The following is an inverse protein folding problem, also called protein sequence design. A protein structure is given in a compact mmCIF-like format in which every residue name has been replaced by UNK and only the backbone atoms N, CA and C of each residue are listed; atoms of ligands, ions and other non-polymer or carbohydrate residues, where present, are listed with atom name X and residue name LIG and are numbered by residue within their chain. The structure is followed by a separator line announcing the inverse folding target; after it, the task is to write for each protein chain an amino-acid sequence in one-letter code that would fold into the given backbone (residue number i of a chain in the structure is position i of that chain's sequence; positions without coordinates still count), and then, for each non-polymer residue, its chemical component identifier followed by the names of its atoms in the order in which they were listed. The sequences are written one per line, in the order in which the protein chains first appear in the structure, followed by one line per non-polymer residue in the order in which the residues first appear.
data_IF_179249682713
#
_entry.id   IF_179249682713
#
_cell.length_a   1.000
_cell.length_b   1.000
_cell.length_c   1.000
_cell.angle_alpha   90.00
_cell.angle_beta   90.00
_cell.angle_gamma   90.00
#
_symmetry.space_group_name_H-M   'P 1'
#
loop_
_entity.id
_entity.type
_entity.pdbx_description
1 polymer ?
#
# COMPACT_ATOMS: atom_id res chain seq x y z
N UNK A 1 -21.86 -4.81 -45.44
CA UNK A 1 -21.68 -5.83 -45.22
C UNK A 1 -20.41 -6.43 -44.93
N UNK A 2 -20.06 -5.91 -43.29
CA UNK A 2 -18.48 -6.29 -43.38
C UNK A 2 -18.60 -7.26 -42.05
N UNK A 3 -17.93 -8.58 -41.90
CA UNK A 3 -17.37 -9.31 -41.25
C UNK A 3 -17.11 -8.98 -39.93
N UNK A 4 -18.49 -9.02 -39.03
CA UNK A 4 -17.83 -8.93 -37.29
C UNK A 4 -17.47 -10.04 -36.31
N UNK A 5 -16.45 -11.31 -37.40
CA UNK A 5 -16.29 -12.31 -37.56
C UNK A 5 -15.05 -12.28 -36.68
N UNK A 6 -14.27 -11.63 -36.80
CA UNK A 6 -12.55 -11.40 -36.13
C UNK A 6 -11.76 -11.52 -35.30
N UNK A 7 -12.94 -10.75 -34.18
CA UNK A 7 -12.27 -10.20 -32.73
C UNK A 7 -13.16 -10.90 -31.59
N UNK A 8 -13.16 -12.39 -31.46
CA UNK A 8 -13.44 -13.28 -30.60
C UNK A 8 -12.88 -14.63 -29.96
N UNK A 9 -11.25 -14.61 -30.84
CA UNK A 9 -10.61 -15.73 -29.96
C UNK A 9 -8.92 -15.24 -29.66
N UNK A 10 -8.79 -14.61 -28.38
CA UNK A 10 -7.21 -14.43 -27.95
C UNK A 10 -7.28 -14.58 -26.84
N UNK A 11 -8.49 -13.97 -25.77
CA UNK A 11 -8.20 -14.15 -24.43
C UNK A 11 -8.33 -14.64 -23.20
N UNK A 12 -8.32 -16.21 -23.44
CA UNK A 12 -8.68 -17.71 -23.23
C UNK A 12 -6.90 -18.14 -22.88
N UNK A 13 -5.86 -17.88 -23.56
CA UNK A 13 -5.12 -18.66 -23.39
C UNK A 13 -3.99 -17.65 -22.85
N UNK A 14 -3.43 -16.43 -22.79
CA UNK A 14 -3.16 -15.23 -21.96
C UNK A 14 -3.31 -15.84 -20.33
N UNK A 15 -3.80 -15.58 -20.08
CA UNK A 15 -4.19 -15.91 -18.31
C UNK A 15 -3.60 -17.24 -18.07
N UNK A 16 -2.99 -18.13 -18.52
CA UNK A 16 -2.94 -19.25 -18.32
C UNK A 16 -1.60 -19.28 -17.79
N UNK A 17 -0.67 -18.45 -18.33
CA UNK A 17 0.50 -18.40 -17.84
C UNK A 17 0.74 -17.81 -16.74
N UNK A 18 0.20 -16.91 -16.08
CA UNK A 18 0.31 -15.75 -15.08
C UNK A 18 0.16 -16.52 -13.81
N UNK A 19 -0.10 -17.70 -13.34
CA UNK A 19 -0.09 -18.30 -12.05
C UNK A 19 -0.23 -19.70 -12.61
N UNK A 20 0.82 -20.38 -12.16
CA UNK A 20 1.57 -21.68 -12.34
C UNK A 20 0.54 -22.62 -11.39
N UNK A 21 0.14 -21.78 -10.86
CA UNK A 21 -0.45 -23.49 -9.28
C UNK A 21 -2.35 -23.85 -9.94
N UNK A 22 -2.07 -25.18 -10.46
CA UNK A 22 -3.51 -25.82 -11.29
C UNK A 22 -4.56 -25.08 -11.08
N UNK A 23 -5.64 -25.18 -11.76
CA UNK A 23 -7.14 -24.87 -11.32
C UNK A 23 -7.73 -25.71 -10.74
N UNK A 24 -7.67 -25.85 -9.26
CA UNK A 24 -8.25 -26.18 -8.36
C UNK A 24 -9.27 -25.19 -7.80
N UNK A 25 -9.87 -25.69 -7.42
CA UNK A 25 -10.94 -24.03 -6.09
C UNK A 25 -9.80 -23.80 -5.21
N UNK A 26 -9.19 -23.17 -5.33
CA UNK A 26 -7.96 -22.56 -4.40
C UNK A 26 -8.65 -21.19 -3.78
N UNK A 27 -8.82 -21.47 -2.61
CA UNK A 27 -8.97 -20.09 -2.42
C UNK A 27 -7.47 -18.76 -2.16
N UNK A 28 -7.93 -17.96 -2.83
CA UNK A 28 -6.72 -16.55 -2.97
C UNK A 28 -6.81 -15.61 -1.65
N UNK A 29 -5.58 -15.55 -0.78
CA UNK A 29 -5.29 -14.39 -0.61
C UNK A 29 -4.67 -13.25 -1.12
N UNK A 30 -5.34 -11.86 -1.13
CA UNK A 30 -4.23 -10.86 -1.51
C UNK A 30 -3.92 -9.97 -0.50
N UNK A 31 -2.60 -9.60 -0.10
CA UNK A 31 -2.41 -8.67 0.64
C UNK A 31 -1.97 -7.66 0.01
N UNK A 32 -2.64 -6.03 0.79
CA UNK A 32 -2.05 -5.20 -0.11
C UNK A 32 -0.88 -4.41 0.99
N UNK A 33 0.38 -4.15 0.73
CA UNK A 33 1.48 -4.03 1.37
C UNK A 33 1.36 -2.07 0.96
N UNK A 34 2.07 -1.54 2.35
CA UNK A 34 2.38 -0.26 2.12
C UNK A 34 3.15 0.16 3.24
N UNK A 35 4.01 1.43 2.97
CA UNK A 35 4.77 2.14 4.52
C UNK A 35 3.47 2.61 4.97
N UNK A 36 2.16 2.73 4.84
CA UNK A 36 0.85 3.74 5.62
C UNK A 36 1.36 4.98 4.93
N UNK A 37 0.44 5.92 6.25
CA UNK A 37 1.29 7.07 6.95
C UNK A 37 -0.23 7.59 7.82
N UNK A 38 0.19 8.87 8.35
CA UNK A 38 -0.60 8.95 9.48
C UNK A 38 -1.89 9.61 9.64
N UNK A 39 -2.82 8.98 10.05
CA UNK A 39 -4.14 9.13 9.82
C UNK A 39 -4.81 10.65 10.19
N UNK A 40 -3.61 11.19 11.07
CA UNK A 40 -3.85 12.65 11.77
C UNK A 40 -2.57 13.39 12.23
N UNK A 41 -2.88 14.24 12.34
CA UNK A 41 -1.79 15.37 12.69
C UNK A 41 -0.72 14.57 13.93
N UNK A 42 -1.45 14.21 15.04
CA UNK A 42 -1.56 13.53 16.26
C UNK A 42 -0.57 11.91 16.19
N UNK A 43 -0.52 11.48 15.09
CA UNK A 43 0.20 10.50 14.46
C UNK A 43 1.01 10.69 13.98
N UNK A 44 1.76 11.90 13.24
CA UNK A 44 2.87 12.17 12.63
C UNK A 44 3.74 11.70 13.66
N UNK A 45 4.25 11.91 14.59
CA UNK A 45 5.64 11.81 15.53
C UNK A 45 5.33 10.09 15.75
N UNK A 46 4.45 9.06 16.08
CA UNK A 46 4.15 7.93 15.99
C UNK A 46 4.85 6.96 14.83
N UNK A 47 4.06 7.78 13.81
CA UNK A 47 4.33 7.30 12.47
C UNK A 47 6.40 7.31 11.83
N UNK A 48 6.75 8.62 12.10
CA UNK A 48 8.24 8.44 12.11
C UNK A 48 8.70 7.97 12.76
N UNK A 49 8.60 8.11 14.38
CA UNK A 49 9.68 6.85 15.25
C UNK A 49 8.90 5.18 14.58
N UNK A 50 8.04 5.07 14.08
CA UNK A 50 8.05 3.58 13.27
C UNK A 50 8.87 3.09 11.94
N UNK A 51 8.77 4.74 11.62
CA UNK A 51 9.72 4.76 9.90
C UNK A 51 11.09 4.20 10.63
N UNK A 52 11.38 5.33 11.29
CA UNK A 52 13.15 5.15 11.59
C UNK A 52 13.27 4.19 12.19
N UNK A 53 12.32 3.45 13.28
CA UNK A 53 12.78 2.41 14.04
C UNK A 53 13.05 0.61 13.15
N UNK A 54 12.58 1.10 12.11
CA UNK A 54 12.63 -0.36 10.87
C UNK A 54 14.01 -0.10 10.39
N UNK A 55 14.77 -1.19 11.00
CA UNK A 55 16.53 -0.95 10.43
C UNK A 55 16.46 -1.80 8.87
N UNK A 56 15.40 -2.56 8.58
CA UNK A 56 15.52 -2.55 6.47
C UNK A 56 15.37 -1.09 5.87
N UNK A 57 14.84 -0.27 6.57
CA UNK A 57 15.07 1.20 5.92
C UNK A 57 16.15 2.61 6.57
N UNK A 58 16.36 2.12 7.87
CA UNK A 58 17.60 3.12 8.35
C UNK A 58 18.50 2.03 8.87
N UNK A 59 19.90 2.12 8.76
CA UNK A 59 20.73 1.22 9.81
C UNK A 59 21.60 2.17 10.61
N UNK A 60 21.05 2.20 12.03
CA UNK A 60 21.54 3.24 13.08
C UNK A 60 21.95 2.78 13.84
N UNK A 61 23.22 3.03 14.62
CA UNK A 61 23.05 2.90 16.13
C UNK A 61 22.46 3.46 17.37
N UNK A 62 21.93 2.40 18.19
CA UNK A 62 20.83 2.87 19.21
C UNK A 62 19.99 3.08 18.19
N UNK A 63 19.24 1.99 17.27
CA UNK A 63 18.19 2.49 16.36
C UNK A 63 16.99 3.19 17.51
N UNK A 64 16.52 2.36 18.40
CA UNK A 64 15.00 3.02 19.11
C UNK A 64 15.34 4.43 19.91
N UNK A 65 16.08 4.47 20.28
CA UNK A 65 16.83 5.58 21.00
C UNK A 65 16.81 7.20 20.26
N UNK A 66 17.99 6.78 19.07
CA UNK A 66 18.13 7.43 18.08
C UNK A 66 16.57 7.86 16.94
N UNK A 67 15.61 6.87 16.90
CA UNK A 67 14.56 7.16 16.09
C UNK A 67 13.59 8.10 17.04
N UNK A 68 13.45 7.88 17.79
CA UNK A 68 12.23 8.81 18.94
C UNK A 68 12.95 9.85 19.06
N UNK A 69 14.51 10.02 18.73
CA UNK A 69 15.31 11.40 19.19
C UNK A 69 15.03 12.15 17.32
N UNK A 70 15.19 11.59 16.41
CA UNK A 70 15.20 12.25 15.04
C UNK A 70 13.55 12.57 15.04
N UNK A 71 12.66 11.47 15.52
CA UNK A 71 11.09 11.56 14.66
C UNK A 71 10.90 12.61 15.53
N UNK A 72 10.88 12.83 16.98
CA UNK A 72 10.34 14.00 17.87
C UNK A 72 10.90 15.17 16.72
N UNK A 73 12.18 15.68 16.77
CA UNK A 73 13.03 16.93 16.01
C UNK A 73 12.38 17.21 14.68
N UNK A 74 11.71 16.09 14.32
CA UNK A 74 11.38 15.96 12.74
C UNK A 74 9.44 16.45 12.37
N UNK A 75 8.99 15.50 13.73
CA UNK A 75 7.54 15.96 13.69
C UNK A 75 6.76 17.45 13.06
N UNK A 76 7.22 18.62 13.96
CA UNK A 76 6.82 19.56 13.69
C UNK A 76 6.77 20.22 12.27
N UNK A 77 7.74 19.89 11.51
CA UNK A 77 7.73 20.23 10.38
C UNK A 77 6.63 19.48 9.19
N UNK A 78 7.19 18.36 9.43
CA UNK A 78 6.06 17.21 9.06
C UNK A 78 4.87 17.34 9.53
N UNK A 79 4.40 18.08 10.67
CA UNK A 79 2.91 18.05 11.23
C UNK A 79 2.41 19.62 10.10
N UNK A 80 3.81 20.57 10.09
CA UNK A 80 2.63 21.50 8.72
C UNK A 80 2.91 21.39 7.40
N UNK A 81 3.64 20.13 6.78
CA UNK A 81 3.57 19.25 5.68
C UNK A 81 2.14 18.73 5.58
N UNK A 82 1.90 17.94 6.48
CA UNK A 82 0.85 17.01 6.52
C UNK A 82 -0.95 18.21 6.46
N UNK A 83 -0.68 19.38 7.26
CA UNK A 83 -1.54 20.32 7.69
C UNK A 83 -2.55 21.07 6.47
N UNK A 84 -0.65 21.29 5.36
CA UNK A 84 -1.11 21.56 3.84
C UNK A 84 -1.90 20.82 3.20
N UNK A 85 -1.72 19.64 3.19
CA UNK A 85 -2.83 18.65 2.37
C UNK A 85 -4.03 18.37 3.14
N UNK A 86 -4.55 18.95 4.12
CA UNK A 86 -5.96 18.09 4.88
C UNK A 86 -5.75 17.77 6.22
N UNK A 87 -4.84 17.59 6.90
CA UNK A 87 -4.46 17.34 8.58
C UNK A 87 -4.06 15.05 8.41
N UNK A 88 -3.95 14.72 7.08
CA UNK A 88 -4.19 13.36 7.46
C UNK A 88 -3.28 12.59 5.96
N UNK A 89 -3.01 11.64 6.11
CA UNK A 89 -2.54 10.87 4.73
C UNK A 89 -4.22 9.96 4.04
N UNK A 90 -4.69 10.52 2.94
CA UNK A 90 -5.34 9.61 2.32
C UNK A 90 -5.12 8.06 1.60
N UNK A 91 -3.81 7.60 1.91
CA UNK A 91 -3.00 6.21 2.03
C UNK A 91 -4.31 4.94 2.02
N UNK A 92 -4.86 5.17 3.24
CA UNK A 92 -5.56 3.82 4.11
C UNK A 92 -6.87 3.55 3.48
N UNK A 93 -7.79 5.49 3.21
CA UNK A 93 -9.18 5.28 2.37
C UNK A 93 -8.89 4.46 0.90
N UNK A 94 -7.66 4.81 0.25
CA UNK A 94 -7.66 4.53 -1.16
C UNK A 94 -7.58 2.79 -1.22
N UNK A 95 -6.46 2.48 -0.13
CA UNK A 95 -6.09 1.28 -0.29
C UNK A 95 -7.42 0.32 0.24
N UNK A 96 -8.58 0.62 1.19
CA UNK A 96 -9.45 0.17 1.52
C UNK A 96 -10.39 0.05 0.27
N UNK A 97 -10.46 0.43 -0.40
CA UNK A 97 -11.45 0.85 -1.89
C UNK A 97 -10.60 0.12 -3.17
N UNK A 98 -9.35 -0.07 -3.29
CA UNK A 98 -8.59 -0.95 -3.65
C UNK A 98 -8.72 -2.14 -3.21
N UNK A 99 -8.72 -2.44 -2.16
CA UNK A 99 -8.93 -4.18 -1.67
C UNK A 99 -10.78 -4.42 -1.93
N UNK A 100 -12.05 -3.53 -1.62
CA UNK A 100 -12.80 -3.97 -1.98
C UNK A 100 -13.26 -3.90 -3.89
N UNK A 101 -12.48 -3.42 -4.28
CA UNK A 101 -12.81 -3.61 -5.94
C UNK A 101 -12.06 -4.91 -6.15
N UNK A 102 -10.67 -5.10 -5.60
CA UNK A 102 -10.23 -6.39 -6.03
C UNK A 102 -10.74 -7.59 -5.95
N UNK A 103 -11.36 -7.57 -4.34
CA UNK A 103 -12.15 -8.67 -3.67
C UNK A 103 -12.99 -8.89 -4.73
N UNK A 104 -14.24 -7.83 -5.12
CA UNK A 104 -15.19 -7.87 -6.05
C UNK A 104 -14.81 -8.58 -7.51
N UNK A 105 -13.73 -8.25 -7.69
CA UNK A 105 -13.12 -8.78 -9.25
C UNK A 105 -12.82 -10.27 -8.92
N UNK A 106 -11.91 -10.78 -7.87
CA UNK A 106 -11.72 -12.00 -7.64
C UNK A 106 -12.62 -13.17 -7.19
N UNK A 107 -13.98 -12.83 -7.00
CA UNK A 107 -15.09 -13.11 -6.59
C UNK A 107 -15.54 -14.02 -7.48
#
# INVERSE_FOLDING_TARGET
MSDSTILKNNDSKETSTLFPWGRGKGRWAVVLFNLGGPDSLDSVQPFLENLFNDPDIFKLPFQKSLARFISKKRAPKVVEEYRLIGGSSPINCWTELQQKNLETKLR
#
